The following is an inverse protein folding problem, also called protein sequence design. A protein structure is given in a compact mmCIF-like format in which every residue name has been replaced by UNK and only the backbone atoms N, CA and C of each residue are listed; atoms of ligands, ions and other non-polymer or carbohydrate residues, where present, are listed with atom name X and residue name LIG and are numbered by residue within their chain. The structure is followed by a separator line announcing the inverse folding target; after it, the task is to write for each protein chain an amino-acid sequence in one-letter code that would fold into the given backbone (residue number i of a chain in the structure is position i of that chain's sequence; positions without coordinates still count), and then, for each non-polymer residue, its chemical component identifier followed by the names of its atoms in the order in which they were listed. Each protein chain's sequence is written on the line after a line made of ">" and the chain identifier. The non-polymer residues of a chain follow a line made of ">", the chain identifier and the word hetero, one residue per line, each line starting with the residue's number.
data_IF_514128852127
#
_entry.id   IF_514128852127
#
_cell.length_a   1.000
_cell.length_b   1.000
_cell.length_c   1.000
_cell.angle_alpha   90.00
_cell.angle_beta   90.00
_cell.angle_gamma   90.00
#
_symmetry.space_group_name_H-M   'P 1'
#
loop_
_entity.id
_entity.type
_entity.pdbx_description
1 polymer ?
#
# COMPACT_ATOMS: atom_id res chain seq x y z
N UNK A 1 -5.26 -8.18 19.18
CA UNK A 1 -6.07 -6.86 19.70
C UNK A 1 -6.01 -5.82 21.06
N UNK A 2 -5.23 -6.55 22.02
CA UNK A 2 -4.53 -6.25 23.12
C UNK A 2 -3.50 -4.96 22.97
N UNK A 3 -2.28 -5.61 22.00
CA UNK A 3 -1.28 -5.05 21.35
C UNK A 3 -1.76 -3.60 20.90
N UNK A 4 -2.44 -3.46 19.99
CA UNK A 4 -3.18 -1.94 19.28
C UNK A 4 -3.67 -1.50 20.42
N UNK A 5 -4.42 -2.08 21.41
CA UNK A 5 -5.35 -0.94 22.31
C UNK A 5 -3.70 -0.58 22.80
N UNK A 6 -2.65 -1.10 23.42
CA UNK A 6 -1.24 -0.50 24.73
C UNK A 6 -0.63 0.52 23.30
N UNK A 7 -0.83 0.50 22.33
CA UNK A 7 -0.29 1.15 21.01
C UNK A 7 -0.93 2.53 21.37
N UNK A 8 -2.48 2.54 21.19
CA UNK A 8 -3.51 4.05 21.22
C UNK A 8 -3.04 4.35 22.65
N UNK A 9 -3.30 3.78 23.28
CA UNK A 9 -2.95 4.41 24.66
C UNK A 9 -2.00 5.58 25.05
N UNK A 10 -0.41 5.32 23.83
CA UNK A 10 0.68 5.82 24.43
C UNK A 10 0.72 7.40 23.41
N UNK A 11 -0.73 7.86 23.05
CA UNK A 11 -1.33 9.21 23.06
C UNK A 11 -0.53 9.82 21.52
N UNK A 12 0.13 9.17 21.03
CA UNK A 12 0.92 9.53 19.59
C UNK A 12 0.42 8.75 18.47
N UNK A 13 1.30 10.08 17.49
CA UNK A 13 0.20 8.75 16.17
C UNK A 13 1.07 7.74 15.74
N UNK A 14 -0.01 6.82 15.58
CA UNK A 14 1.02 5.65 15.07
C UNK A 14 0.85 5.89 13.18
N UNK A 15 2.34 4.79 12.98
CA UNK A 15 2.31 4.70 11.58
C UNK A 15 1.96 3.70 11.17
N UNK A 16 1.38 3.42 10.09
CA UNK A 16 0.27 2.55 9.37
C UNK A 16 0.34 1.83 8.42
N UNK A 17 1.14 1.35 8.12
CA UNK A 17 2.19 0.66 6.85
C UNK A 17 1.18 -0.37 5.59
N UNK A 18 0.99 -0.12 4.60
CA UNK A 18 0.55 -1.24 3.52
C UNK A 18 1.44 -1.11 2.76
N UNK A 19 1.86 -2.10 2.58
CA UNK A 19 2.74 -2.42 1.39
C UNK A 19 2.03 -3.18 -0.36
N UNK A 20 2.64 -2.53 -1.33
CA UNK A 20 1.90 -2.74 -2.60
C UNK A 20 2.64 -3.21 -3.87
N UNK A 21 2.75 -4.07 -4.52
CA UNK A 21 4.29 -4.42 -5.57
C UNK A 21 3.31 -3.92 -6.56
N UNK A 22 4.07 -3.11 -7.38
CA UNK A 22 3.14 -2.81 -8.81
C UNK A 22 3.25 -3.37 -10.17
N UNK A 23 2.80 -4.88 -9.73
CA UNK A 23 2.79 -5.86 -11.08
C UNK A 23 1.49 -5.60 -11.84
N UNK A 24 0.75 -4.66 -11.54
CA UNK A 24 -0.18 -4.12 -12.50
C UNK A 24 -0.19 -3.01 -13.24
N UNK A 25 -1.12 -2.28 -13.68
CA UNK A 25 -0.71 -0.75 -14.09
C UNK A 25 -1.13 -0.22 -13.43
N UNK A 26 -2.76 -0.64 -12.84
CA UNK A 26 -3.60 -0.08 -12.23
C UNK A 26 -3.90 -0.29 -10.41
N UNK A 27 -4.79 0.51 -10.08
CA UNK A 27 -5.40 -0.53 -8.15
C UNK A 27 -6.58 -0.43 -9.04
N UNK A 28 -7.01 -1.82 -9.01
CA UNK A 28 -8.52 -2.32 -8.48
C UNK A 28 -9.35 -1.97 -7.62
N UNK A 29 -11.17 -1.38 -8.05
CA UNK A 29 -11.73 -1.44 -6.93
C UNK A 29 -11.41 -1.62 -5.36
N UNK A 30 -10.97 -3.36 -5.62
CA UNK A 30 -10.67 -4.35 -4.48
C UNK A 30 -9.92 -3.61 -3.43
N UNK A 31 -9.10 -2.63 -4.02
CA UNK A 31 -8.21 -1.79 -2.97
C UNK A 31 -9.21 -0.98 -1.97
N UNK A 32 -10.09 -0.97 -2.14
CA UNK A 32 -10.85 0.85 -1.52
C UNK A 32 -11.21 0.39 -0.59
N UNK A 33 -11.37 -0.81 -0.36
CA UNK A 33 -11.87 -1.00 1.18
C UNK A 33 -10.41 -1.18 2.24
N UNK A 34 -9.18 -0.99 1.61
CA UNK A 34 -7.80 -1.39 2.58
C UNK A 34 -7.37 0.38 2.42
N UNK A 35 -8.10 1.12 1.39
CA UNK A 35 -7.62 2.40 1.16
C UNK A 35 -8.33 3.57 2.37
N UNK A 36 -9.61 3.09 2.22
CA UNK A 36 -10.78 3.72 2.94
C UNK A 36 -10.29 3.53 4.67
N UNK A 37 -9.88 2.41 4.90
CA UNK A 37 -9.23 2.15 6.66
C UNK A 37 -8.05 2.83 6.95
N UNK A 38 -6.72 2.83 5.46
CA UNK A 38 -5.95 4.15 6.11
C UNK A 38 -6.46 5.50 5.96
N UNK A 39 -7.28 5.43 5.56
CA UNK A 39 -7.71 6.96 5.53
C UNK A 39 -8.73 6.88 7.04
N UNK A 40 -9.27 6.34 7.04
CA UNK A 40 -9.86 6.49 8.29
C UNK A 40 -8.57 6.57 9.57
N UNK A 41 -7.98 5.79 9.50
CA UNK A 41 -6.64 5.88 10.66
C UNK A 41 -5.65 6.94 10.11
N UNK A 42 -5.87 7.71 9.08
CA UNK A 42 -5.45 9.39 9.03
C UNK A 42 -6.34 10.07 9.50
N UNK A 43 -7.39 10.25 9.47
CA UNK A 43 -8.31 10.78 9.84
C UNK A 43 -8.28 10.96 11.22
N UNK A 44 -8.02 10.05 12.61
CA UNK A 44 -8.11 9.65 13.54
C UNK A 44 -6.56 10.51 13.76
N UNK A 45 -5.92 11.04 12.97
CA UNK A 45 -4.36 11.56 13.46
C UNK A 45 -3.21 10.72 13.12
N UNK A 46 -3.62 9.36 12.68
CA UNK A 46 -2.24 8.68 12.56
C UNK A 46 -1.33 9.12 10.83
N UNK A 47 -0.63 8.18 10.67
CA UNK A 47 0.17 8.09 9.78
C UNK A 47 -0.01 7.20 8.87
N UNK A 48 -0.43 7.31 7.40
CA UNK A 48 -0.72 6.82 6.37
C UNK A 48 0.60 6.30 5.67
N UNK A 49 1.12 5.11 5.72
CA UNK A 49 2.45 5.01 4.79
C UNK A 49 2.23 3.92 3.87
N UNK A 50 1.77 4.42 2.64
CA UNK A 50 1.60 3.85 1.56
C UNK A 50 3.19 3.24 1.00
N UNK A 51 3.44 1.96 1.41
CA UNK A 51 4.88 1.68 0.77
C UNK A 51 4.73 0.68 -0.71
N UNK A 52 5.40 0.97 -1.94
CA UNK A 52 5.65 0.49 -2.70
C UNK A 52 6.77 -0.33 -2.94
N UNK A 53 6.54 -1.36 -3.08
CA UNK A 53 7.60 -2.64 -3.06
C UNK A 53 8.29 -3.35 -4.68
N UNK A 54 8.61 -1.90 -5.26
CA UNK A 54 9.54 -2.14 -6.51
C UNK A 54 10.68 -2.85 -6.43
N UNK A 55 11.67 -3.45 -5.44
CA UNK A 55 12.57 -4.19 -5.57
C UNK A 55 11.43 -5.46 -5.54
N UNK A 56 10.58 -5.78 -4.68
CA UNK A 56 9.84 -7.21 -4.27
C UNK A 56 8.91 -7.43 -5.97
N UNK A 57 8.68 -6.68 -6.14
CA UNK A 57 8.00 -6.75 -7.58
C UNK A 57 8.58 -7.57 -8.70
N UNK A 58 10.24 -7.38 -8.45
CA UNK A 58 10.68 -7.94 -9.61
C UNK A 58 11.08 -9.30 -9.10
N UNK A 59 11.46 -9.86 -8.13
CA UNK A 59 11.32 -10.64 -7.47
C UNK A 59 10.15 -11.69 -7.35
N UNK A 60 8.96 -11.38 -7.63
CA UNK A 60 7.65 -11.78 -7.20
C UNK A 60 7.39 -12.38 -5.92
N UNK A 61 6.12 -12.35 -5.88
CA UNK A 61 5.20 -12.91 -4.34
C UNK A 61 5.38 -14.11 -5.16
N UNK A 62 5.64 -15.26 -3.73
CA UNK A 62 5.52 -16.39 -4.20
C UNK A 62 3.66 -17.09 -3.80
N UNK A 63 2.90 -16.02 -3.06
CA UNK A 63 1.55 -16.59 -1.76
C UNK A 63 0.37 -16.84 -3.53
N UNK A 64 0.50 -17.48 -3.45
CA UNK A 64 -0.95 -18.30 -3.93
C UNK A 64 -1.31 -17.93 -5.67
N UNK A 65 -0.43 -18.00 -6.62
CA UNK A 65 -0.51 -17.95 -8.16
C UNK A 65 0.21 -19.52 -8.21
N UNK A 66 -0.44 -20.24 -9.20
CA UNK A 66 0.13 -21.70 -10.01
C UNK A 66 0.63 -21.06 -11.18
N UNK A 67 0.84 -20.18 -11.95
CA UNK A 67 1.57 -19.46 -13.41
C UNK A 67 2.58 -18.41 -13.07
N UNK A 68 3.71 -18.24 -12.66
CA UNK A 68 4.57 -17.26 -12.59
C UNK A 68 4.33 -16.33 -14.13
N UNK A 69 3.88 -15.25 -13.67
CA UNK A 69 3.57 -13.77 -14.54
C UNK A 69 5.33 -13.96 -15.05
N UNK A 70 5.44 -13.14 -16.05
CA UNK A 70 6.26 -12.52 -16.80
C UNK A 70 6.68 -11.26 -16.12
N UNK A 71 8.34 -11.47 -15.76
CA UNK A 71 8.71 -10.45 -14.98
C UNK A 71 8.69 -8.85 -15.63
N UNK A 72 8.59 -8.02 -14.76
CA UNK A 72 8.17 -6.68 -15.12
C UNK A 72 10.01 -6.24 -15.57
N UNK A 73 9.92 -5.12 -16.37
CA UNK A 73 11.17 -4.40 -15.85
C UNK A 73 11.07 -3.21 -15.44
N UNK A 74 12.41 -2.90 -14.72
CA UNK A 74 12.47 -1.71 -14.25
C UNK A 74 11.57 -0.47 -14.07
N UNK A 75 11.58 -0.38 -15.48
CA UNK A 75 10.79 1.13 -16.30
C UNK A 75 9.29 0.58 -15.92
N UNK A 76 8.87 -0.11 -16.67
CA UNK A 76 7.43 -0.64 -16.08
C UNK A 76 6.96 -0.85 -14.84
N UNK A 77 7.60 -1.11 -13.86
CA UNK A 77 7.51 -1.47 -12.22
C UNK A 77 7.50 0.31 -11.66
N UNK A 78 8.13 1.28 -11.96
CA UNK A 78 8.65 2.71 -11.79
C UNK A 78 6.74 3.28 -12.43
N UNK A 79 6.55 3.24 -13.79
CA UNK A 79 5.88 3.41 -14.40
C UNK A 79 4.50 3.39 -13.72
N UNK A 80 4.42 1.64 -12.86
CA UNK A 80 2.87 1.22 -12.41
C UNK A 80 2.91 2.28 -10.96
N UNK A 81 4.08 1.93 -10.59
CA UNK A 81 4.39 2.96 -9.14
C UNK A 81 3.70 4.16 -9.10
N UNK A 82 4.11 4.95 -10.36
CA UNK A 82 3.50 6.46 -10.26
C UNK A 82 2.08 6.22 -10.54
N UNK A 83 1.65 5.63 -11.52
CA UNK A 83 0.16 5.27 -11.28
C UNK A 83 -0.78 5.13 -10.04
N UNK A 84 -0.13 4.04 -9.06
CA UNK A 84 -0.54 3.50 -8.08
C UNK A 84 -0.57 5.30 -6.91
N UNK A 85 0.75 6.02 -6.66
CA UNK A 85 0.77 7.11 -5.91
C UNK A 85 -0.02 7.88 -7.03
N UNK A 86 -0.32 8.47 -7.87
CA UNK A 86 -1.79 9.00 -7.87
C UNK A 86 -3.30 8.95 -7.84
N UNK A 87 -3.57 7.57 -8.10
CA UNK A 87 -4.39 6.64 -7.85
C UNK A 87 -5.22 6.54 -6.16
N UNK A 88 -3.82 6.68 -5.59
CA UNK A 88 -3.68 6.36 -4.11
C UNK A 88 -4.17 7.87 -3.17
N UNK A 89 -3.50 8.80 -3.65
CA UNK A 89 -3.79 10.10 -3.10
C UNK A 89 -5.37 10.52 -3.74
N UNK A 90 -6.09 10.00 -4.57
CA UNK A 90 -7.17 10.32 -4.11
C UNK A 90 -8.14 10.15 -3.13
N UNK A 91 -7.92 9.28 -2.30
CA UNK A 91 -8.47 8.71 -1.09
C UNK A 91 -7.49 9.07 0.05
N UNK A 92 -6.27 8.84 0.12
CA UNK A 92 -4.98 9.26 1.14
C UNK A 92 -4.79 10.70 0.75
N UNK A 93 -4.65 11.37 1.80
CA UNK A 93 -4.38 12.54 2.40
C UNK A 93 -2.25 12.55 1.91
N UNK A 94 -1.83 13.33 1.34
CA UNK A 94 -0.13 13.37 0.78
C UNK A 94 0.47 14.33 1.75
N UNK A 95 -0.46 15.33 2.31
CA UNK A 95 0.36 15.75 3.59
C UNK A 95 -0.98 16.77 4.47
#
# INVERSE_FOLDING_TARGET
>A
EAELVKKLEQGRPLRIKAGFDPTAPDLHLGHTVLLNKMRQLQDLGHHALFLIGDFTGMIGDPTGKNATRPPLTREQVLANAESYKDQVFKVLDPA
#
